data_IF_597960724088
#
_entry.id   IF_597960724088
#
_cell.length_a   1.000
_cell.length_b   1.000
_cell.length_c   1.000
_cell.angle_alpha   90.00
_cell.angle_beta   90.00
_cell.angle_gamma   90.00
#
_symmetry.space_group_name_H-M   'P 1'
#
loop_
_entity.id
_entity.type
_entity.pdbx_description
1 polymer ?
#
# COMPACT_ATOMS: atom_id res chain seq x y z
N UNK A 1 13.28 -12.59 1.91
CA UNK A 1 12.58 -11.36 1.20
C UNK A 1 11.47 -12.44 1.80
N UNK A 2 10.14 -11.13 2.26
CA UNK A 2 9.11 -11.66 2.61
C UNK A 2 7.93 -11.77 1.78
N UNK A 3 7.90 -11.05 1.05
CA UNK A 3 7.10 -10.93 -0.17
C UNK A 3 7.64 -11.68 -1.45
N UNK A 4 7.36 -13.10 -1.81
CA UNK A 4 7.85 -14.04 -2.97
C UNK A 4 7.60 -13.18 -4.16
N UNK A 5 7.04 -12.08 -4.71
CA UNK A 5 6.29 -11.76 -6.11
C UNK A 5 7.35 -9.73 -5.46
N UNK A 6 7.85 -9.40 -4.77
CA UNK A 6 8.39 -8.05 -4.36
C UNK A 6 8.92 -7.37 -5.86
N UNK A 7 9.66 -8.23 -6.75
CA UNK A 7 9.94 -8.19 -7.59
C UNK A 7 9.48 -7.17 -9.27
N UNK A 8 7.67 -7.88 -8.98
CA UNK A 8 7.04 -7.36 -9.82
C UNK A 8 5.65 -6.77 -9.00
N UNK A 9 5.94 -6.85 -8.14
CA UNK A 9 4.67 -5.69 -7.89
C UNK A 9 4.85 -4.09 -7.73
N UNK A 10 4.20 -3.63 -8.02
CA UNK A 10 4.32 -1.73 -7.91
C UNK A 10 2.55 -1.42 -7.72
N UNK A 11 2.91 -0.45 -7.03
CA UNK A 11 1.65 0.39 -6.17
C UNK A 11 1.30 1.89 -7.55
N UNK A 12 0.34 1.83 -8.01
CA UNK A 12 0.03 3.10 -8.65
C UNK A 12 -0.33 4.29 -8.24
N UNK A 13 0.37 5.58 -8.18
CA UNK A 13 0.44 6.94 -8.14
C UNK A 13 -0.34 7.67 -9.00
N UNK A 14 -0.84 8.51 -8.16
CA UNK A 14 -1.65 9.30 -9.06
C UNK A 14 -0.88 11.23 -8.85
N UNK A 15 -0.78 11.84 -10.00
CA UNK A 15 -0.32 13.06 -9.66
C UNK A 15 -1.32 14.31 -10.14
N UNK A 16 -2.57 14.78 -9.17
CA UNK A 16 -3.27 15.44 -9.98
C UNK A 16 -3.21 16.88 -9.38
N UNK A 17 -3.29 17.68 -10.40
CA UNK A 17 -3.70 19.10 -10.50
C UNK A 17 -5.25 19.71 -10.65
N UNK A 18 -5.82 20.03 -9.55
CA UNK A 18 -7.33 20.70 -9.92
C UNK A 18 -7.47 21.83 -9.05
N UNK A 19 -7.93 22.87 -10.18
CA UNK A 19 -8.01 23.83 -8.80
C UNK A 19 -7.17 24.89 -8.58
N UNK A 20 -5.91 24.74 -9.16
CA UNK A 20 -4.79 25.28 -8.64
C UNK A 20 -3.52 24.30 -7.62
N UNK A 21 -4.63 23.34 -6.71
CA UNK A 21 -3.91 22.89 -6.14
C UNK A 21 -3.25 20.97 -6.50
N UNK A 22 -1.80 21.39 -6.07
CA UNK A 22 -1.23 19.94 -6.63
C UNK A 22 -1.38 18.78 -5.36
N UNK A 23 -1.78 17.83 -5.87
CA UNK A 23 -1.58 16.22 -5.15
C UNK A 23 -0.99 15.35 -5.59
N UNK A 24 0.20 14.65 -4.52
CA UNK A 24 1.11 13.81 -4.70
C UNK A 24 0.50 12.26 -4.05
N UNK A 25 0.03 11.43 -4.51
CA UNK A 25 -1.01 10.83 -4.04
C UNK A 25 -0.80 9.22 -4.23
N UNK A 26 -0.44 8.34 -2.67
CA UNK A 26 -0.26 6.74 -3.91
C UNK A 26 -1.55 5.97 -3.80
N UNK A 27 -2.39 6.62 -4.44
CA UNK A 27 -3.90 6.02 -4.44
C UNK A 27 -4.51 6.20 -6.08
N UNK A 28 -4.81 5.25 -6.27
CA UNK A 28 -5.82 5.67 -7.64
C UNK A 28 -7.58 5.09 -6.97
N UNK A 29 -8.41 5.36 -8.24
CA UNK A 29 -9.72 5.18 -8.06
C UNK A 29 -10.08 3.65 -8.00
N UNK A 30 -11.16 3.61 -7.50
CA UNK A 30 -12.07 2.02 -6.90
C UNK A 30 -11.73 1.15 -8.49
N UNK A 31 -12.09 1.90 -9.32
CA UNK A 31 -12.19 1.02 -10.57
C UNK A 31 -10.89 0.74 -11.54
N UNK A 32 -9.88 1.25 -11.11
CA UNK A 32 -8.56 1.34 -11.76
C UNK A 32 -7.62 -0.21 -11.92
N UNK A 33 -7.70 -0.68 -10.82
CA UNK A 33 -7.06 -2.27 -10.69
C UNK A 33 -8.03 -3.00 -11.58
N UNK A 34 -9.27 -3.37 -11.36
CA UNK A 34 -10.04 -4.16 -12.37
C UNK A 34 -10.10 -4.05 -13.66
N UNK A 35 -9.89 -3.14 -14.34
CA UNK A 35 -9.89 -2.13 -15.79
C UNK A 35 -8.58 -2.56 -16.01
N UNK A 36 -7.53 -2.20 -15.32
CA UNK A 36 -6.01 -2.58 -15.77
C UNK A 36 -5.78 -3.91 -16.26
N UNK A 37 -6.29 -4.66 -14.89
CA UNK A 37 -6.47 -6.15 -15.15
C UNK A 37 -6.89 -6.79 -16.37
N UNK A 38 -8.22 -6.23 -16.32
CA UNK A 38 -8.90 -6.80 -17.67
C UNK A 38 -8.08 -6.59 -18.61
N UNK A 39 -7.84 -5.64 -19.36
CA UNK A 39 -7.30 -5.07 -20.78
C UNK A 39 -5.89 -4.62 -21.47
N UNK A 40 -5.26 -4.71 -19.92
CA UNK A 40 -3.67 -4.89 -20.08
C UNK A 40 -2.90 -6.53 -19.59
N UNK A 41 -2.70 -7.34 -21.08
CA UNK A 41 -2.15 -8.37 -20.48
C UNK A 41 -0.92 -8.43 -19.62
N UNK A 42 -0.57 -7.52 -19.41
CA UNK A 42 1.17 -7.48 -18.47
C UNK A 42 0.27 -7.37 -16.84
N UNK A 43 -0.94 -7.14 -16.97
CA UNK A 43 -1.10 -7.00 -15.39
C UNK A 43 -1.40 -8.77 -14.69
N UNK A 44 -1.07 -9.48 -14.41
CA UNK A 44 -1.39 -10.86 -14.37
C UNK A 44 -2.47 -11.14 -12.67
N UNK A 45 -2.53 -9.73 -11.78
CA UNK A 45 -3.35 -9.59 -10.41
C UNK A 45 -2.93 -8.15 -9.94
N UNK A 46 -4.32 -8.01 -9.46
CA UNK A 46 -4.25 -6.43 -8.38
C UNK A 46 -5.38 -6.82 -7.20
N UNK A 47 -4.95 -5.79 -6.37
CA UNK A 47 -5.48 -5.79 -5.15
C UNK A 47 -5.31 -4.56 -4.79
N UNK A 48 -6.45 -3.68 -3.68
CA UNK A 48 -6.91 -2.72 -3.44
C UNK A 48 -6.68 -2.58 -1.64
N UNK A 49 -6.31 -1.77 -0.88
CA UNK A 49 -6.21 -1.25 0.35
C UNK A 49 -6.99 0.11 0.35
N UNK A 50 -7.92 -0.32 1.67
CA UNK A 50 -8.20 0.98 2.09
C UNK A 50 -8.71 1.30 2.97
N UNK A 51 -7.58 2.34 3.87
CA UNK A 51 -8.08 2.94 5.26
C UNK A 51 -8.13 4.56 5.64
N UNK A 52 -9.33 4.75 5.18
CA UNK A 52 -9.74 6.18 4.92
C UNK A 52 -10.70 6.25 6.07
N UNK A 53 -11.25 4.82 6.45
CA UNK A 53 -11.77 4.60 7.57
C UNK A 53 -11.46 4.89 9.14
N UNK A 54 -9.95 5.23 9.31
CA UNK A 54 -9.35 5.17 10.66
C UNK A 54 -9.60 3.91 11.12
N UNK A 55 -9.42 4.16 12.48
CA UNK A 55 -9.07 3.64 13.40
C UNK A 55 -10.87 2.75 14.18
N UNK A 56 -10.61 1.86 14.45
CA UNK A 56 -11.66 0.80 14.44
C UNK A 56 -11.72 0.64 16.24
N UNK A 57 -13.33 0.43 16.48
CA UNK A 57 -13.52 0.39 17.96
C UNK A 57 -13.81 -1.46 18.28
N UNK A 58 -12.89 -2.12 18.35
CA UNK A 58 -13.20 -3.70 18.71
C UNK A 58 -13.56 -4.17 19.96
N UNK A 59 -14.47 -4.99 19.74
CA UNK A 59 -14.91 -5.13 21.05
C UNK A 59 -13.29 -6.10 21.86
N UNK A 60 -13.75 -6.67 23.05
CA UNK A 60 -12.58 -7.57 24.38
C UNK A 60 -13.34 -7.27 25.62
N UNK A 61 -14.01 -8.63 25.58
CA UNK A 61 -14.83 -8.51 26.70
C UNK A 61 -16.04 -7.58 27.02
N UNK A 62 -16.20 -6.62 27.91
CA UNK A 62 -16.89 -5.32 28.08
C UNK A 62 -16.52 -4.22 27.76
N UNK A 63 -15.70 -4.11 27.17
CA UNK A 63 -14.98 -2.94 26.64
C UNK A 63 -14.25 -2.95 25.00
N UNK A 64 -14.53 -1.76 24.47
CA UNK A 64 -14.46 -1.44 22.72
C UNK A 64 -12.95 -0.69 23.23
N UNK A 65 -11.91 -1.33 22.40
CA UNK A 65 -10.42 -1.21 22.19
C UNK A 65 -10.11 -0.75 20.92
N UNK A 66 -9.27 0.76 20.68
CA UNK A 66 -9.27 1.41 19.45
C UNK A 66 -8.18 0.57 18.69
N UNK A 67 -8.39 0.21 17.51
CA UNK A 67 -7.49 0.06 16.93
C UNK A 67 -6.85 0.58 15.92
N UNK A 68 -5.71 1.08 15.77
CA UNK A 68 -5.22 1.62 14.85
C UNK A 68 -4.72 0.84 13.63
N UNK A 69 -4.22 -0.18 13.40
CA UNK A 69 -4.05 -1.35 12.42
C UNK A 69 -5.03 -2.07 11.58
N UNK A 70 -5.59 -1.21 11.78
CA UNK A 70 -6.39 -1.45 10.41
C UNK A 70 -6.78 -1.15 9.15
N UNK A 71 -7.07 -2.15 7.93
CA UNK A 71 -7.09 -2.25 6.57
C UNK A 71 -8.08 -2.50 6.24
N UNK A 72 -8.88 -2.13 5.37
CA UNK A 72 -9.84 -2.94 4.18
C UNK A 72 -9.24 -3.05 2.97
N UNK A 73 -9.82 -4.72 2.86
CA UNK A 73 -8.59 -4.97 1.73
C UNK A 73 -9.50 -6.28 0.19
N UNK A 74 -9.07 -6.30 -0.54
CA UNK A 74 -9.94 -7.24 -1.63
C UNK A 74 -9.74 -8.66 -0.89
N UNK A 75 -10.48 -9.41 -1.61
CA UNK A 75 -9.75 -10.99 -1.22
C UNK A 75 -8.88 -11.62 -2.40
N UNK A 76 -7.92 -10.66 -3.33
CA UNK A 76 -7.31 -10.70 -3.48
C UNK A 76 -5.84 -10.11 -3.43
N UNK A 77 -5.54 -9.82 -2.02
CA UNK A 77 -4.66 -9.38 -1.62
C UNK A 77 -3.30 -10.80 -0.96
N UNK A 78 -4.00 -11.70 -1.27
CA UNK A 78 -3.16 -12.73 -0.84
C UNK A 78 -2.58 -13.91 -1.74
N UNK A 79 -3.08 -12.96 -3.07
CA UNK A 79 -2.49 -13.39 -4.59
C UNK A 79 -1.48 -12.43 -4.81
N UNK A 80 -1.69 -11.61 -4.22
CA UNK A 80 -0.28 -10.44 -4.62
C UNK A 80 0.76 -10.50 -3.73
N UNK A 81 0.01 -10.40 -2.15
CA UNK A 81 1.31 -10.52 -1.27
C UNK A 81 1.20 -11.79 -0.32
N UNK A 82 2.55 -11.74 -0.19
CA UNK A 82 2.94 -13.57 0.75
C UNK A 82 2.99 -13.17 1.72
N UNK A 83 1.53 -13.58 2.70
CA UNK A 83 1.64 -13.98 4.38
C UNK A 83 1.81 -15.63 4.59
N UNK A 84 2.26 -15.62 5.65
CA UNK A 84 2.68 -16.94 6.47
C UNK A 84 0.77 -16.86 7.06
N UNK A 85 0.41 -18.14 6.41
CA UNK A 85 -1.09 -18.26 7.52
C UNK A 85 -0.67 -19.37 8.92
N UNK A 86 -1.59 -19.48 9.29
CA UNK A 86 -0.90 -19.71 10.86
C UNK A 86 -2.39 -20.95 10.96
N UNK A 87 -3.52 -20.46 10.73
CA UNK A 87 -4.73 -21.04 10.62
C UNK A 87 -6.06 -20.24 9.82
N UNK A 88 -6.54 -21.45 9.19
CA UNK A 88 -7.46 -21.03 8.23
C UNK A 88 -7.14 -21.44 6.41
N UNK A 89 -7.89 -20.45 5.48
CA UNK A 89 -7.08 -20.86 4.37
C UNK A 89 -7.39 -19.46 3.62
N UNK A 90 -6.35 -18.45 3.66
CA UNK A 90 -5.99 -17.16 2.82
C UNK A 90 -6.85 -16.70 1.56
N UNK A 91 -7.00 -17.97 0.56
CA UNK A 91 -7.44 -18.11 -0.58
C UNK A 91 -8.71 -17.79 -0.92
N UNK A 92 -9.54 -18.41 0.50
CA UNK A 92 -10.63 -18.12 0.64
C UNK A 92 -11.32 -16.62 1.49
N UNK A 93 -10.36 -15.76 1.98
CA UNK A 93 -10.40 -14.99 2.90
C UNK A 93 -11.09 -14.02 2.35
N UNK A 94 -11.47 -13.02 2.97
CA UNK A 94 -12.13 -12.26 2.36
C UNK A 94 -13.35 -11.63 1.24
N UNK A 95 -13.81 -12.80 1.09
CA UNK A 95 -14.20 -13.26 -0.68
C UNK A 95 -15.67 -12.69 -0.38
N UNK A 96 -16.53 -12.54 1.06
CA UNK A 96 -17.77 -12.21 1.22
C UNK A 96 -17.34 -11.16 2.79
N UNK A 97 -18.40 -9.88 2.43
CA UNK A 97 -18.73 -8.90 3.71
C UNK A 97 -19.06 -10.02 4.88
N UNK A 98 -18.69 -9.10 5.89
CA UNK A 98 -18.45 -9.76 7.21
C UNK A 98 -17.44 -10.30 7.43
N UNK A 99 -15.87 -10.86 6.69
CA UNK A 99 -15.18 -11.54 7.22
C UNK A 99 -13.71 -10.27 7.58
N UNK A 100 -13.21 -11.15 8.07
CA UNK A 100 -11.96 -10.46 8.95
C UNK A 100 -10.40 -11.93 9.11
N UNK A 101 -9.64 -11.18 8.40
CA UNK A 101 -8.79 -11.93 9.03
C UNK A 101 -7.36 -10.92 9.66
N UNK A 102 -6.83 -11.83 11.25
CA UNK A 102 -6.06 -11.00 11.93
C UNK A 102 -4.84 -11.68 12.04
N UNK A 103 -3.62 -10.52 12.42
CA UNK A 103 -2.53 -11.56 13.24
C UNK A 103 -2.59 -12.35 14.01
N UNK A 104 -1.14 -12.92 14.44
CA UNK A 104 -1.26 -13.60 15.43
C UNK A 104 -1.31 -12.81 16.43
N UNK A 105 -0.88 -11.76 17.00
CA UNK A 105 -0.74 -11.13 17.86
C UNK A 105 -1.87 -10.54 18.33
N UNK A 106 -2.77 -10.30 17.27
CA UNK A 106 -4.08 -9.74 17.59
C UNK A 106 -5.11 -11.40 18.00
N UNK A 107 -5.06 -11.98 17.84
CA UNK A 107 -5.68 -13.66 17.67
C UNK A 107 -5.37 -13.99 19.33
N UNK A 108 -4.21 -13.47 19.44
CA UNK A 108 -3.33 -13.98 21.61
C UNK A 108 -4.18 -12.59 22.12
N UNK A 109 -4.19 -11.16 21.84
CA UNK A 109 -4.82 -10.56 22.27
C UNK A 109 -6.47 -10.58 22.37
N UNK A 110 -6.99 -11.09 21.76
CA UNK A 110 -8.21 -11.27 21.76
C UNK A 110 -9.03 -12.29 22.03
N UNK A 111 -8.71 -13.47 21.45
CA UNK A 111 -8.89 -14.92 22.28
C UNK A 111 -7.99 -15.49 22.86
N UNK A 112 -6.93 -15.36 23.39
CA UNK A 112 -6.21 -16.37 24.38
C UNK A 112 -5.08 -17.02 23.58
N UNK A 113 -5.48 -17.33 22.52
CA UNK A 113 -5.15 -18.48 20.88
C UNK A 113 -4.72 -18.03 20.07
N UNK A 114 -4.20 -18.46 18.85
CA UNK A 114 -3.92 -18.43 17.82
C UNK A 114 -5.03 -19.23 16.87
N UNK A 115 -5.70 -20.41 17.38
CA UNK A 115 -7.06 -20.88 17.20
C UNK A 115 -7.96 -20.56 17.31
N UNK A 116 -8.29 -19.87 16.53
CA UNK A 116 -9.35 -18.88 16.45
C UNK A 116 -10.22 -18.67 15.17
N UNK A 117 -10.34 -19.64 14.32
CA UNK A 117 -10.56 -19.77 13.13
C UNK A 117 -12.52 -19.66 13.46
N UNK A 118 -13.10 -18.93 12.38
CA UNK A 118 -14.88 -19.03 12.87
C UNK A 118 -14.99 -18.04 14.13
N UNK A 119 -14.55 -17.80 14.93
CA UNK A 119 -14.81 -17.05 16.13
C UNK A 119 -15.34 -15.42 15.57
N UNK A 120 -16.19 -14.73 15.97
CA UNK A 120 -16.53 -13.82 15.92
C UNK A 120 -15.98 -12.33 16.78
N UNK A 121 -15.15 -11.38 15.75
CA UNK A 121 -15.06 -9.94 16.15
C UNK A 121 -16.42 -8.96 16.34
N UNK A 122 -16.46 -8.31 17.12
CA UNK A 122 -17.71 -7.39 17.28
C UNK A 122 -16.82 -5.83 17.31
N UNK A 123 -17.74 -4.63 16.05
CA UNK A 123 -17.09 -3.56 16.11
C UNK A 123 -18.22 -2.34 16.20
N UNK A 124 -17.68 -1.29 16.70
CA UNK A 124 -18.83 0.12 16.80
C UNK A 124 -19.68 0.21 15.43
N UNK A 125 -19.33 -0.80 14.39
CA UNK A 125 -19.76 0.17 12.91
C UNK A 125 -21.17 -0.08 12.81
N UNK A 126 -21.99 0.82 12.30
CA UNK A 126 -23.31 0.77 11.67
C UNK A 126 -23.81 -0.38 12.58
N UNK A 127 -24.09 0.31 14.27
CA UNK A 127 -24.87 -0.43 15.04
C UNK A 127 -24.18 -2.06 15.50
N UNK A 128 -23.42 -2.26 15.35
CA UNK A 128 -22.55 -3.60 16.19
C UNK A 128 -21.92 -4.49 15.10
N UNK A 129 -21.13 -4.21 14.13
CA UNK A 129 -21.61 -5.19 13.07
C UNK A 129 -20.25 -6.60 13.59
N UNK A 130 -20.75 -7.87 13.46
CA UNK A 130 -19.94 -9.30 13.62
C UNK A 130 -19.47 -8.99 12.57
N UNK A 131 -17.85 -9.49 12.47
CA UNK A 131 -17.04 -10.16 11.47
C UNK A 131 -16.39 -11.40 11.77
N UNK A 132 -16.66 -12.11 11.09
CA UNK A 132 -16.24 -13.40 11.10
C UNK A 132 -14.79 -13.90 10.96
N UNK A 133 -14.13 -14.57 11.84
CA UNK A 133 -12.41 -14.45 11.35
C UNK A 133 -12.02 -15.78 10.31
N UNK A 134 -11.80 -15.29 9.35
CA UNK A 134 -11.51 -16.71 7.70
C UNK A 134 -10.10 -17.19 7.82
N UNK A 135 -8.88 -16.24 8.40
CA UNK A 135 -7.65 -16.87 8.94
C UNK A 135 -6.99 -15.83 10.00
N UNK A 136 -6.26 -16.82 10.36
CA UNK A 136 -5.02 -15.95 11.10
C UNK A 136 -3.69 -16.19 10.41
N UNK A 137 -2.72 -15.45 10.69
CA UNK A 137 -1.42 -14.76 9.99
C UNK A 137 -0.51 -14.57 10.84
N UNK A 138 0.84 -14.71 10.22
CA UNK A 138 1.72 -14.12 11.00
C UNK A 138 1.87 -12.68 11.04
N UNK A 139 2.21 -12.18 12.42
CA UNK A 139 2.63 -10.80 12.45
C UNK A 139 3.53 -10.33 11.20
N UNK A 140 3.15 -9.24 10.74
CA UNK A 140 4.13 -8.53 9.54
C UNK A 140 5.49 -8.32 10.27
N UNK A 141 6.28 -8.12 9.46
CA UNK A 141 7.38 -7.63 10.20
C UNK A 141 7.81 -6.40 10.04
N UNK A 142 8.57 -5.29 10.50
CA UNK A 142 8.78 -4.04 10.88
C UNK A 142 8.84 -3.51 9.62
N UNK A 143 9.83 -3.97 8.75
CA UNK A 143 10.64 -3.53 7.40
C UNK A 143 8.83 -3.77 6.60
N UNK A 144 7.90 -4.52 6.86
CA UNK A 144 7.10 -4.37 5.85
C UNK A 144 6.50 -2.75 4.94
N UNK A 145 6.15 -3.01 3.68
CA UNK A 145 5.77 -1.34 3.65
C UNK A 145 4.52 -0.94 3.93
N UNK A 146 3.42 -2.02 4.54
CA UNK A 146 2.16 -1.52 5.05
C UNK A 146 2.36 -2.31 6.69
N UNK A 147 1.86 -1.83 7.65
CA UNK A 147 1.65 -2.96 8.93
C UNK A 147 0.37 -2.95 9.21
N UNK A 148 -0.51 -3.69 9.32
CA UNK A 148 -1.92 -4.13 9.93
C UNK A 148 -2.17 -5.39 10.44
N UNK A 149 -3.11 -5.05 11.47
CA UNK A 149 -2.82 -6.23 12.73
C UNK A 149 -4.87 -6.89 12.48
N UNK A 150 -5.45 -6.01 11.82
CA UNK A 150 -6.66 -6.61 11.00
C UNK A 150 -7.11 -6.31 9.82
N UNK A 151 -7.17 -6.92 8.65
CA UNK A 151 -7.42 -7.11 7.40
C UNK A 151 -9.54 -7.60 7.36
N UNK A 152 -9.99 -6.40 7.01
CA UNK A 152 -11.36 -6.84 7.30
C UNK A 152 -11.61 -6.68 5.31
N UNK A 153 -12.70 -7.50 4.95
CA UNK A 153 -13.26 -6.99 3.97
C UNK A 153 -13.32 -5.95 2.94
N UNK A 154 -13.01 -5.57 1.65
CA UNK A 154 -13.24 -4.72 1.02
C UNK A 154 -14.85 -4.58 0.83
N UNK A 155 -15.98 -5.58 0.61
CA UNK A 155 -17.20 -5.27 0.69
C UNK A 155 -17.64 -4.83 2.07
N UNK A 156 -17.37 -4.86 2.73
CA UNK A 156 -17.73 -3.82 3.85
C UNK A 156 -17.88 -1.93 3.81
N UNK A 157 -16.89 -1.72 2.94
CA UNK A 157 -16.63 -0.39 2.59
C UNK A 157 -17.60 0.43 2.00
N UNK A 158 -18.35 1.46 2.90
CA UNK A 158 -19.57 1.96 2.32
C UNK A 158 -18.68 3.38 1.61
N UNK A 159 -18.89 2.88 0.37
CA UNK A 159 -17.93 3.82 -0.63
C UNK A 159 -19.51 3.93 -1.98
N UNK A 160 -18.72 5.07 -2.67
CA UNK A 160 -19.52 6.03 -4.04
C UNK A 160 -18.55 4.96 -5.04
N UNK A 161 -19.16 3.50 -5.07
CA UNK A 161 -18.71 2.50 -6.09
C UNK A 161 -18.35 3.08 -7.98
N UNK A 162 -17.82 2.45 -8.62
CA UNK A 162 -17.95 2.20 -9.98
C UNK A 162 -17.37 4.17 -10.21
N UNK A 163 -16.60 4.62 -9.73
CA UNK A 163 -15.70 5.71 -10.22
C UNK A 163 -14.74 6.09 -10.48
N UNK A 164 -13.97 6.32 -11.87
CA UNK A 164 -12.90 6.67 -11.91
C UNK A 164 -12.27 7.78 -11.49
N UNK A 165 -12.92 9.16 -11.16
CA UNK A 165 -12.56 9.99 -10.70
C UNK A 165 -11.91 10.25 -9.15
N UNK A 166 -12.56 9.55 -8.36
CA UNK A 166 -12.39 9.26 -6.66
C UNK A 166 -11.17 8.72 -6.63
N UNK A 167 -10.35 9.40 -6.25
CA UNK A 167 -8.61 8.59 -5.48
C UNK A 167 -8.49 8.21 -4.57
N UNK A 168 -9.01 6.64 -3.88
CA UNK A 168 -8.86 6.76 -2.29
C UNK A 168 -8.84 5.30 -2.21
N UNK A 169 -7.57 4.25 -2.99
CA UNK A 169 -7.33 3.36 -2.96
C UNK A 169 -6.26 3.31 -3.06
N UNK A 170 -5.22 2.72 -1.71
CA UNK A 170 -3.92 1.64 -2.74
C UNK A 170 -4.16 0.52 -3.32
N UNK A 171 -3.72 0.95 -4.80
CA UNK A 171 -3.79 -0.33 -5.67
C UNK A 171 -2.30 -0.36 -5.84
N UNK A 172 -2.46 -1.92 -6.22
CA UNK A 172 -1.15 -2.90 -6.35
C UNK A 172 -1.35 -3.61 -7.57
N UNK A 173 -0.64 -3.64 -8.52
CA UNK A 173 -0.54 -4.76 -9.96
C UNK A 173 0.51 -5.28 -9.10
N UNK A 174 0.39 -6.86 -8.89
CA UNK A 174 1.26 -7.86 -10.09
C UNK A 174 1.69 -8.00 -11.31
N UNK A 175 2.59 -7.67 -11.96
CA UNK A 175 2.80 -7.60 -13.18
C UNK A 175 3.59 -9.11 -13.60
N UNK A 176 2.88 -9.62 -15.08
CA UNK A 176 4.03 -10.55 -15.32
C UNK A 176 5.33 -10.43 -15.13
N UNK A 177 5.81 -11.90 -15.26
CA UNK A 177 7.37 -11.86 -15.37
C UNK A 177 7.84 -11.18 -16.96
N UNK A 178 8.64 -10.60 -16.51
CA UNK A 178 9.32 -10.22 -18.06
C UNK A 178 8.99 -8.72 -18.46
N UNK A 179 7.61 -7.97 -17.71
CA UNK A 179 7.08 -6.59 -18.25
C UNK A 179 8.23 -6.05 -18.39
N UNK A 180 7.94 -5.03 -19.40
CA UNK A 180 8.49 -3.17 -19.43
C UNK A 180 7.45 -2.61 -18.71
N UNK A 181 8.14 -2.47 -17.48
CA UNK A 181 6.75 -1.58 -16.87
C UNK A 181 7.06 -0.13 -17.42
N UNK A 182 8.56 0.59 -17.75
CA UNK A 182 8.42 1.59 -18.42
C UNK A 182 7.42 2.00 -19.65
N UNK A 183 7.44 0.92 -20.44
CA UNK A 183 6.68 1.05 -21.87
C UNK A 183 5.26 1.12 -21.07
N UNK A 184 5.09 0.08 -20.14
CA UNK A 184 3.67 -0.18 -19.99
C UNK A 184 3.34 1.42 -19.33
N UNK A 185 3.55 2.06 -18.28
CA UNK A 185 3.44 3.55 -18.01
C UNK A 185 2.76 4.32 -19.18
N UNK A 186 3.15 4.32 -20.26
CA UNK A 186 3.14 5.09 -21.40
C UNK A 186 2.20 4.53 -21.85
N UNK A 187 1.48 3.81 -21.45
CA UNK A 187 -0.42 3.43 -21.78
C UNK A 187 -1.01 4.24 -20.98
N UNK A 188 -0.85 4.65 -20.21
CA UNK A 188 -1.82 5.49 -19.16
C UNK A 188 -2.56 6.71 -19.70
N UNK A 189 -1.96 7.43 -20.63
CA UNK A 189 -2.88 8.26 -21.29
C UNK A 189 -3.90 7.69 -22.06
N UNK A 190 -3.90 6.59 -22.75
CA UNK A 190 -4.67 5.87 -23.13
C UNK A 190 -5.92 5.48 -22.57
N UNK A 191 -5.94 5.08 -21.42
CA UNK A 191 -6.39 4.16 -20.23
C UNK A 191 -7.10 5.77 -19.50
N UNK A 192 -6.59 7.16 -19.29
CA UNK A 192 -7.30 8.32 -19.15
C UNK A 192 -8.21 8.79 -20.32
N UNK A 193 -8.12 8.34 -21.30
CA UNK A 193 -8.94 9.12 -22.51
C UNK A 193 -9.72 8.31 -22.61
N UNK A 194 -10.06 6.47 -22.46
CA UNK A 194 -10.92 5.35 -22.47
C UNK A 194 -12.00 5.32 -21.14
N UNK A 195 -11.68 6.12 -20.00
CA UNK A 195 -12.14 5.58 -18.77
C UNK A 195 -12.43 6.92 -18.28
N UNK A 196 -11.44 7.76 -17.61
CA UNK A 196 -11.32 8.53 -16.96
C UNK A 196 -12.20 10.05 -17.54
N UNK A 197 -11.94 10.03 -18.91
CA UNK A 197 -12.20 11.44 -19.35
C UNK A 197 -13.96 10.79 -19.76
N UNK A 198 -14.47 9.73 -19.99
CA UNK A 198 -15.64 9.21 -20.55
C UNK A 198 -16.37 10.06 -18.81
N UNK A 199 -16.12 9.66 -17.82
CA UNK A 199 -16.99 10.38 -16.41
C UNK A 199 -16.57 11.39 -16.25
N UNK A 200 -15.41 12.16 -16.49
CA UNK A 200 -15.19 13.86 -16.45
C UNK A 200 -16.17 14.21 -16.90
N UNK A 201 -16.38 13.88 -18.48
CA UNK A 201 -17.44 14.86 -19.31
C UNK A 201 -18.49 14.75 -18.94
N UNK A 202 -19.11 14.13 -18.01
CA UNK A 202 -20.65 14.14 -17.56
C UNK A 202 -20.30 15.19 -16.40
N UNK A 203 -19.60 14.90 -15.75
CA UNK A 203 -19.63 15.67 -14.49
C UNK A 203 -18.94 17.20 -14.84
N UNK A 204 -17.64 17.37 -15.67
CA UNK A 204 -17.30 18.69 -16.12
C UNK A 204 -17.25 18.86 -17.51
N UNK A 205 -17.32 20.50 -17.38
CA UNK A 205 -18.03 20.65 -18.68
C UNK A 205 -16.39 21.03 -19.76
N UNK A 206 -15.81 19.50 -19.94
CA UNK A 206 -15.00 19.28 -20.78
C UNK A 206 -15.02 18.29 -21.86
N UNK A 207 -14.51 18.77 -23.06
CA UNK A 207 -15.03 17.48 -24.36
C UNK A 207 -13.73 16.78 -24.57
N UNK A 208 -12.19 17.40 -24.28
CA UNK A 208 -10.84 16.14 -24.44
C UNK A 208 -10.14 16.35 -22.64
N UNK A 209 -9.26 15.71 -22.98
CA UNK A 209 -8.10 15.81 -22.08
C UNK A 209 -6.92 17.17 -22.06
N UNK A 210 -7.34 17.47 -23.46
CA UNK A 210 -6.75 18.69 -23.76
C UNK A 210 -7.31 19.85 -23.46
N UNK A 211 -8.45 20.06 -23.05
CA UNK A 211 -8.94 21.36 -22.52
C UNK A 211 -9.19 21.09 -21.15
N UNK A 212 -8.94 19.75 -20.40
CA UNK A 212 -8.67 20.03 -18.98
C UNK A 212 -7.05 20.45 -18.58
N UNK A 213 -6.05 20.06 -19.93
CA UNK A 213 -4.98 20.59 -19.68
C UNK A 213 -4.55 22.01 -19.89
N UNK A 214 -5.28 22.02 -20.81
CA UNK A 214 -5.56 23.81 -20.96
C UNK A 214 -5.88 24.74 -20.19
N UNK A 215 -6.74 23.96 -19.12
CA UNK A 215 -7.38 24.61 -17.62
C UNK A 215 -6.40 25.18 -16.90
N UNK A 216 -5.41 24.47 -16.91
CA UNK A 216 -4.05 24.40 -15.87
C UNK A 216 -3.90 23.05 -14.97
N UNK A 217 -5.30 22.36 -15.33
CA UNK A 217 -5.31 20.72 -14.34
C UNK A 217 -4.56 19.97 -15.08
N UNK A 218 -4.03 19.24 -14.23
CA UNK A 218 -3.28 17.93 -14.51
C UNK A 218 -3.72 16.65 -13.81
N UNK A 219 -3.43 14.91 -14.44
CA UNK A 219 -3.91 14.26 -14.07
C UNK A 219 -2.78 13.02 -14.81
N UNK A 220 -2.31 12.66 -13.98
CA UNK A 220 -1.06 11.77 -14.42
C UNK A 220 -0.63 10.51 -13.45
N UNK A 221 -0.65 8.90 -13.99
CA UNK A 221 -0.12 7.69 -13.02
C UNK A 221 1.15 7.60 -13.34
N UNK A 222 1.56 6.91 -12.53
CA UNK A 222 3.12 6.26 -12.17
C UNK A 222 2.62 4.72 -11.34
N UNK A 223 3.57 4.28 -11.70
CA UNK A 223 4.04 3.37 -10.82
C UNK A 223 5.74 2.74 -9.81
N UNK A 224 5.13 2.71 -8.69
CA UNK A 224 6.68 2.52 -7.99
C UNK A 224 6.50 1.24 -7.91
N UNK A 225 7.77 0.37 -7.53
CA UNK A 225 8.31 -0.69 -7.02
C UNK A 225 8.43 -0.49 -5.77
N UNK A 226 7.36 -1.92 -5.52
CA UNK A 226 7.31 -2.28 -3.96
C UNK A 226 8.36 -1.79 -2.71
N UNK A 227 9.49 -2.23 -3.73
CA UNK A 227 10.83 -2.02 -3.02
C UNK A 227 11.10 -0.87 -2.16
N UNK A 228 10.65 0.28 -3.39
CA UNK A 228 11.13 1.79 -3.65
C UNK A 228 10.34 2.26 -2.60
N UNK A 229 9.21 2.03 -2.19
CA UNK A 229 8.02 3.11 -1.39
C UNK A 229 8.54 3.39 -0.39
N UNK A 230 9.06 2.69 0.33
CA UNK A 230 9.69 3.35 2.39
C UNK A 230 10.73 4.08 2.11
N UNK A 231 11.28 4.14 1.05
CA UNK A 231 12.77 5.61 0.82
C UNK A 231 12.27 6.28 -0.30
N UNK A 232 11.79 6.11 -1.09
CA UNK A 232 11.11 7.03 -2.40
C UNK A 232 10.20 7.89 -2.44
N UNK A 233 9.05 7.34 -1.87
CA UNK A 233 8.09 7.61 -2.08
C UNK A 233 7.88 8.93 -0.90
N UNK A 234 7.15 9.88 -1.92
CA UNK A 234 7.22 11.42 -0.36
C UNK A 234 6.01 11.90 -0.92
N UNK A 235 5.13 11.07 -0.80
CA UNK A 235 3.46 11.26 -1.40
C UNK A 235 2.80 11.29 -0.01
N UNK A 236 1.94 12.21 0.07
CA UNK A 236 0.95 12.56 1.05
C UNK A 236 -0.16 10.86 1.43
N UNK A 237 -0.48 10.67 2.45
CA UNK A 237 -1.72 9.70 2.62
C UNK A 237 -0.67 7.84 2.67
N UNK A 238 0.39 8.47 2.63
CA UNK A 238 0.84 6.81 2.93
C UNK A 238 0.43 5.78 3.70
N UNK A 239 0.54 4.55 3.37
CA UNK A 239 -0.37 3.12 4.52
C UNK A 239 0.63 3.17 5.61
N UNK A 240 2.23 3.40 5.77
CA UNK A 240 3.01 4.11 7.00
C UNK A 240 3.82 4.79 6.52
N UNK A 241 4.85 5.36 8.08
CA UNK A 241 5.42 6.87 7.57
C UNK A 241 6.32 6.52 6.49
N UNK A 242 7.01 6.87 5.45
CA UNK A 242 8.23 7.01 4.40
C UNK A 242 9.47 6.93 5.10
N UNK A 243 10.16 6.26 4.96
CA UNK A 243 11.69 6.68 5.73
C UNK A 243 12.27 7.91 4.43
N UNK A 244 13.53 9.03 4.83
CA UNK A 244 14.09 9.81 3.51
C UNK A 244 15.27 9.22 3.18
N UNK A 245 15.26 9.10 1.72
CA UNK A 245 16.62 8.54 1.04
C UNK A 245 17.56 9.29 1.24
N UNK A 246 17.00 10.54 1.39
CA UNK A 246 18.45 11.22 1.64
C UNK A 246 18.95 11.53 2.76
N UNK A 247 18.37 11.85 3.83
CA UNK A 247 19.10 11.08 5.16
C UNK A 247 19.80 9.79 5.42
N UNK A 248 20.23 9.20 4.04
CA UNK A 248 20.33 7.69 4.08
C UNK A 248 21.77 7.84 3.59
N UNK A 249 21.59 8.65 2.51
CA UNK A 249 22.86 9.09 1.56
C UNK A 249 23.72 9.84 2.30
N UNK A 250 23.25 10.90 3.50
CA UNK A 250 23.90 12.19 4.44
C UNK A 250 24.25 11.37 4.98
N UNK A 251 24.03 10.64 5.98
CA UNK A 251 24.23 10.02 7.06
C UNK A 251 25.56 9.11 6.43
N UNK A 252 25.54 7.78 5.53
CA UNK A 252 26.27 7.35 4.96
C UNK A 252 27.67 7.75 4.43
N UNK A 253 27.71 9.10 3.73
CA UNK A 253 28.80 10.18 3.25
C UNK A 253 29.34 10.76 5.13
N UNK A 254 28.39 11.05 6.07
CA UNK A 254 29.05 11.18 7.23
C UNK A 254 30.50 10.40 7.90
N UNK A 255 29.38 9.03 7.41
CA UNK A 255 30.39 7.77 8.09
C UNK A 255 31.27 7.11 7.50
N UNK A 256 31.44 7.41 6.36
CA UNK A 256 32.44 7.10 5.66
C UNK A 256 33.65 8.34 5.72
N UNK A 257 33.19 9.60 5.69
CA UNK A 257 34.30 10.84 6.18
C UNK A 257 34.97 10.24 7.72
N UNK A 258 34.31 9.94 8.43
CA UNK A 258 34.63 9.24 9.97
C UNK A 258 35.66 8.35 9.67
N UNK A 259 35.68 7.48 9.04
CA UNK A 259 36.34 6.47 8.97
C UNK A 259 37.59 6.39 8.17
N UNK A 260 37.38 7.71 7.39
CA UNK A 260 38.76 7.94 6.75
C UNK A 260 39.45 8.96 7.29
N UNK A 261 38.81 9.68 8.27
CA UNK A 261 39.32 10.60 9.53
C UNK A 261 40.09 9.32 10.20
N UNK A 262 39.58 8.16 10.69
CA UNK A 262 40.38 7.48 11.67
C UNK A 262 41.19 6.64 11.10
N UNK A 263 41.17 6.11 9.52
CA UNK A 263 42.29 5.42 9.29
C UNK A 263 43.57 6.53 9.06
N UNK A 264 43.41 8.08 8.39
CA UNK A 264 45.12 8.84 8.23
C UNK A 264 44.88 8.78 10.01
N UNK A 265 44.51 8.80 11.22
CA UNK A 265 44.53 9.19 12.58
C UNK A 265 45.88 7.92 12.47
N UNK A 266 45.26 6.36 12.17
CA UNK A 266 45.78 5.18 12.40
C UNK A 266 47.15 5.14 11.55
N UNK A 267 47.02 5.61 10.34
CA UNK A 267 48.46 5.77 9.90
C UNK A 267 49.49 6.67 9.96
N UNK A 268 48.90 8.27 10.62
CA UNK A 268 49.83 8.73 11.04
C UNK A 268 50.35 8.14 12.53
N UNK A 269 49.28 7.40 13.07
CA UNK A 269 50.07 6.89 14.61
C UNK A 269 50.82 5.98 14.36
N UNK A 270 50.42 5.24 13.42
CA UNK A 270 51.87 3.86 12.92
C UNK A 270 53.27 4.73 12.80
N UNK A 271 53.16 5.92 11.73
CA UNK A 271 53.61 5.89 10.82
C UNK A 271 55.02 6.33 11.96
N UNK A 272 54.52 7.57 13.10
CA UNK A 272 55.13 8.56 14.70
C UNK A 272 56.12 7.16 15.07
N UNK A 273 55.06 5.99 15.27
CA UNK A 273 55.80 4.75 16.16
C UNK A 273 56.91 4.08 15.64
N UNK A 274 56.84 4.18 14.28
CA UNK A 274 58.02 3.64 13.78
C UNK A 274 59.27 4.32 12.91
N UNK A 275 58.64 5.53 13.24
CA UNK A 275 60.43 6.71 13.36
C UNK A 275 60.61 6.67 14.35
N UNK A 276 60.36 6.30 15.78
CA UNK A 276 61.20 6.19 16.97
C UNK A 276 62.08 5.20 17.25
N UNK A 277 62.43 4.46 16.79
CA UNK A 277 62.94 3.14 16.64
C UNK A 277 63.99 3.31 15.72
#
# INVERSE_FOLDING_TARGET
RYNKYADRIYRINSDIRFGGTDLHLPVSSDLMGATLKKDYPEVEQYTRLYNSNGPKLIRKGNSFINEDRVIHADSTLFNVFTFKTIDGDTKKALNVPNTVVITESAAKKYFGTTNALGKTIETNDNNRTLYKLTAVIKDMPDNAHFNADFFFSMDNVNYDWDNYLSHNFHTYLLMKKGTDVKAFEKKFPQYINNYVLTQAKAIMNIQSMDDFYKAGNKLEYSLIPLKDIHLKSDRSFELSPSGNYQYVVIFSAIALFILVIACINFMNLTTARSAGR
#
